data_IF_298745798372
#
_entry.id   IF_298745798372
#
_cell.length_a   1.000
_cell.length_b   1.000
_cell.length_c   1.000
_cell.angle_alpha   90.00
_cell.angle_beta   90.00
_cell.angle_gamma   90.00
#
_symmetry.space_group_name_H-M   'P 1'
#
loop_
_entity.id
_entity.type
_entity.pdbx_description
1 polymer ?
#
# COMPACT_ATOMS: atom_id res chain seq x y z
N UNK A 1 61.52 -2.98 9.93
CA UNK A 1 60.36 -1.74 9.75
C UNK A 1 59.51 -3.13 9.43
N UNK A 2 58.45 -3.37 10.83
CA UNK A 2 57.30 -4.06 10.50
C UNK A 2 56.06 -3.57 10.24
N UNK A 3 55.00 -3.58 9.29
CA UNK A 3 54.37 -2.84 8.99
C UNK A 3 53.00 -3.53 9.62
N UNK A 4 52.72 -3.02 10.42
CA UNK A 4 51.35 -3.74 10.93
C UNK A 4 49.96 -3.95 9.70
N UNK A 5 49.43 -4.91 9.72
CA UNK A 5 48.15 -5.06 8.91
C UNK A 5 46.88 -3.78 9.28
N UNK A 6 46.47 -3.44 8.25
CA UNK A 6 45.13 -2.42 8.10
C UNK A 6 44.04 -3.40 8.63
N UNK A 7 43.22 -2.46 9.81
CA UNK A 7 41.69 -3.20 10.07
C UNK A 7 41.02 -3.29 8.95
N UNK A 8 40.31 -4.58 9.22
CA UNK A 8 39.09 -5.15 7.41
C UNK A 8 37.89 -4.39 8.21
N UNK A 9 37.72 -3.60 7.40
CA UNK A 9 36.52 -3.32 7.04
C UNK A 9 35.30 -4.19 6.99
N UNK A 10 34.39 -4.44 8.28
CA UNK A 10 33.59 -5.29 8.36
C UNK A 10 32.57 -5.07 7.66
N UNK A 11 31.90 -6.18 7.00
CA UNK A 11 30.53 -6.55 5.55
C UNK A 11 29.41 -5.34 6.79
N UNK A 12 28.94 -4.31 5.98
CA UNK A 12 27.49 -4.01 6.81
C UNK A 12 26.92 -5.23 7.47
N UNK A 13 26.10 -5.00 8.44
CA UNK A 13 25.32 -5.60 8.95
C UNK A 13 24.56 -6.54 7.74
N UNK A 14 24.71 -8.03 6.91
CA UNK A 14 23.72 -7.73 5.96
C UNK A 14 22.69 -8.76 7.35
N UNK A 15 21.06 -8.15 7.66
CA UNK A 15 20.68 -8.75 7.99
C UNK A 15 19.85 -7.38 8.89
N UNK A 16 19.60 -6.16 8.01
CA UNK A 16 18.15 -5.59 8.76
C UNK A 16 17.18 -5.77 8.89
N UNK A 17 15.98 -4.71 9.46
CA UNK A 17 14.96 -4.77 9.43
C UNK A 17 13.72 -4.66 7.70
N UNK A 18 14.74 -4.22 7.13
CA UNK A 18 14.21 -4.44 5.58
C UNK A 18 14.44 -5.13 4.65
N UNK A 19 15.54 -6.08 5.21
CA UNK A 19 15.86 -7.00 4.41
C UNK A 19 14.77 -8.27 5.23
N UNK A 20 14.58 -8.40 6.36
CA UNK A 20 14.13 -8.72 6.94
C UNK A 20 12.74 -8.65 6.35
N UNK A 21 11.62 -8.05 6.32
CA UNK A 21 10.33 -7.79 5.99
C UNK A 21 10.44 -8.43 4.31
N UNK A 22 11.43 -7.92 3.26
CA UNK A 22 11.40 -8.65 1.88
C UNK A 22 11.27 -10.04 2.32
N UNK A 23 11.98 -10.85 2.99
CA UNK A 23 12.11 -12.12 3.12
C UNK A 23 10.81 -12.68 3.57
N UNK A 24 10.28 -11.81 4.33
CA UNK A 24 9.40 -12.62 4.80
C UNK A 24 7.94 -11.89 3.69
N UNK A 25 8.26 -11.11 3.18
CA UNK A 25 7.23 -10.68 1.78
C UNK A 25 7.60 -12.05 0.75
N UNK A 26 8.57 -12.37 0.64
CA UNK A 26 9.08 -13.36 -0.75
C UNK A 26 8.54 -15.08 0.38
N UNK A 27 8.79 -15.37 1.46
CA UNK A 27 8.46 -16.17 1.82
C UNK A 27 6.36 -16.34 1.65
N UNK A 28 6.25 -15.60 2.51
CA UNK A 28 4.55 -14.96 2.32
C UNK A 28 3.98 -15.75 0.53
N UNK A 29 4.66 -14.70 -0.40
CA UNK A 29 4.25 -15.31 -1.84
C UNK A 29 4.83 -16.49 -1.97
N UNK A 30 5.59 -17.32 -1.70
CA UNK A 30 6.07 -18.00 -2.28
C UNK A 30 5.55 -19.46 -1.92
N UNK A 31 4.83 -19.38 -0.31
CA UNK A 31 4.70 -20.37 0.45
C UNK A 31 3.31 -20.04 1.16
N UNK A 32 2.78 -19.21 1.09
CA UNK A 32 1.69 -18.72 1.69
C UNK A 32 1.82 -18.36 3.67
N UNK A 33 0.69 -18.05 3.73
CA UNK A 33 0.70 -18.10 5.51
C UNK A 33 1.08 -18.88 6.64
N UNK A 34 0.31 -20.10 6.06
CA UNK A 34 0.23 -21.66 6.91
C UNK A 34 2.37 -21.90 6.96
N UNK A 35 3.42 -21.66 6.06
CA UNK A 35 4.30 -22.09 6.31
C UNK A 35 5.19 -20.73 6.64
N UNK A 36 4.68 -19.92 6.72
CA UNK A 36 5.73 -18.59 7.18
C UNK A 36 6.02 -18.71 8.80
N UNK A 37 7.05 -19.04 8.83
CA UNK A 37 8.02 -18.99 10.39
C UNK A 37 8.79 -18.00 10.74
N UNK A 38 9.24 -18.17 11.76
CA UNK A 38 10.46 -16.74 11.98
C UNK A 38 11.72 -17.52 11.55
N UNK A 39 11.62 -18.81 11.60
CA UNK A 39 12.88 -19.73 11.44
C UNK A 39 13.24 -19.68 9.41
N UNK A 40 11.93 -19.79 9.15
CA UNK A 40 11.77 -19.57 7.55
C UNK A 40 12.78 -19.03 6.97
N UNK A 41 12.20 -17.13 7.35
CA UNK A 41 11.81 -16.21 7.23
C UNK A 41 13.49 -15.63 7.61
N UNK A 42 14.29 -16.33 9.10
CA UNK A 42 15.73 -15.72 9.33
C UNK A 42 16.66 -16.49 8.28
N UNK A 43 16.34 -17.47 8.10
CA UNK A 43 16.96 -18.69 6.75
C UNK A 43 17.32 -17.92 5.51
N UNK A 44 15.99 -17.35 5.01
CA UNK A 44 15.34 -16.54 3.66
C UNK A 44 16.52 -15.10 3.54
N UNK A 45 16.04 -14.43 5.17
CA UNK A 45 16.73 -13.42 5.07
C UNK A 45 18.50 -13.24 5.47
N UNK A 46 19.07 -14.62 5.31
CA UNK A 46 20.25 -14.62 5.91
C UNK A 46 20.67 -14.35 7.14
N UNK A 47 19.66 -14.53 8.16
CA UNK A 47 20.43 -13.93 9.75
C UNK A 47 19.35 -14.83 10.40
N UNK A 48 20.18 -14.38 12.01
CA UNK A 48 19.49 -15.67 12.71
C UNK A 48 18.63 -15.57 13.19
N UNK A 49 17.58 -16.55 13.75
CA UNK A 49 16.34 -16.08 14.44
C UNK A 49 16.32 -15.54 15.29
N UNK A 50 17.51 -15.14 16.46
CA UNK A 50 17.55 -14.03 17.60
C UNK A 50 17.31 -12.21 16.77
N UNK A 51 17.74 -12.82 15.53
CA UNK A 51 17.93 -10.87 14.76
C UNK A 51 16.20 -10.93 14.19
N UNK A 52 15.28 -12.10 14.23
CA UNK A 52 13.96 -11.28 14.15
C UNK A 52 13.21 -11.29 14.96
N UNK A 53 13.98 -12.30 16.32
CA UNK A 53 12.98 -11.53 17.85
C UNK A 53 13.59 -10.22 18.45
N UNK A 54 15.15 -9.87 17.61
CA UNK A 54 15.27 -8.38 18.15
C UNK A 54 14.56 -7.12 17.25
N UNK A 55 14.05 -7.46 16.04
CA UNK A 55 13.31 -6.88 15.51
C UNK A 55 11.93 -6.63 15.63
N UNK A 56 11.25 -8.14 15.73
CA UNK A 56 10.03 -7.94 15.54
C UNK A 56 9.45 -9.30 16.31
N UNK A 57 8.91 -9.00 17.42
CA UNK A 57 8.35 -9.44 18.93
C UNK A 57 7.60 -11.41 18.08
N UNK A 58 7.29 -11.34 16.92
CA UNK A 58 6.21 -13.28 16.36
C UNK A 58 5.95 -12.69 15.08
N UNK A 59 5.40 -14.10 14.75
CA UNK A 59 4.73 -13.90 13.06
C UNK A 59 4.36 -12.83 12.91
N UNK A 60 3.09 -12.28 13.89
CA UNK A 60 2.19 -11.54 13.96
C UNK A 60 3.03 -10.25 13.60
N UNK A 61 3.51 -9.67 14.31
CA UNK A 61 4.52 -8.74 14.37
C UNK A 61 5.21 -8.65 12.99
N UNK A 62 5.88 -9.59 12.73
CA UNK A 62 6.38 -9.93 11.07
C UNK A 62 4.91 -9.07 10.12
N UNK A 63 4.18 -9.81 9.97
CA UNK A 63 3.41 -9.67 8.88
C UNK A 63 2.87 -8.20 9.29
N UNK A 64 2.33 -8.00 9.96
CA UNK A 64 2.10 -6.24 10.73
C UNK A 64 2.81 -5.19 10.03
N UNK A 65 4.47 -5.58 10.28
CA UNK A 65 5.39 -4.70 10.14
C UNK A 65 5.16 -4.63 8.43
N UNK A 66 5.09 -6.15 7.61
CA UNK A 66 5.12 -5.71 6.20
C UNK A 66 3.63 -4.60 5.97
N UNK A 67 2.59 -5.15 6.30
CA UNK A 67 1.76 -4.29 5.91
C UNK A 67 1.89 -2.85 6.41
N UNK A 68 2.24 -2.43 7.15
CA UNK A 68 2.80 -1.18 7.62
C UNK A 68 4.12 -0.71 6.77
N UNK A 69 4.49 -1.52 6.57
CA UNK A 69 5.82 -0.92 5.38
C UNK A 69 5.07 -0.80 4.01
N UNK A 70 4.22 -1.18 3.84
CA UNK A 70 3.20 -0.87 2.56
C UNK A 70 2.40 0.67 2.91
N UNK A 71 2.21 1.76 3.95
CA UNK A 71 1.83 2.60 4.23
C UNK A 71 2.66 3.49 4.15
N UNK A 72 3.66 3.76 3.77
CA UNK A 72 4.87 4.70 3.43
C UNK A 72 4.48 5.07 2.13
N UNK A 73 3.86 4.77 0.81
CA UNK A 73 3.04 5.57 -0.17
C UNK A 73 2.41 6.65 0.09
N UNK A 74 1.12 5.89 0.80
CA UNK A 74 0.25 6.73 1.36
C UNK A 74 0.70 7.94 2.13
N UNK A 75 1.62 7.67 3.15
CA UNK A 75 2.13 8.56 3.98
C UNK A 75 2.78 9.97 3.79
N UNK A 76 3.26 8.85 2.36
CA UNK A 76 4.82 10.29 1.13
C UNK A 76 3.26 11.08 0.76
N UNK A 77 2.32 10.73 0.17
CA UNK A 77 1.18 11.39 -0.47
C UNK A 77 1.05 12.48 0.24
N UNK A 78 0.02 11.88 0.99
CA UNK A 78 -0.08 13.37 2.41
C UNK A 78 0.02 13.87 3.21
N UNK A 79 1.69 14.09 2.83
CA UNK A 79 2.77 14.75 3.54
C UNK A 79 3.16 16.07 2.02
N UNK A 80 2.81 15.61 0.99
CA UNK A 80 3.18 16.40 0.16
C UNK A 80 2.02 16.84 -0.13
N UNK A 81 0.99 16.46 -0.48
CA UNK A 81 -0.06 16.90 -0.28
C UNK A 81 -0.72 16.97 -2.25
N UNK A 82 -1.63 17.85 -2.51
CA UNK A 82 -1.74 17.91 -4.18
C UNK A 82 -1.71 19.28 -4.63
N UNK A 83 -0.54 20.17 -4.18
CA UNK A 83 0.03 21.66 -4.35
C UNK A 83 0.18 21.64 -6.01
N UNK A 84 0.05 22.08 -6.93
CA UNK A 84 0.72 22.32 -7.93
C UNK A 84 0.44 22.17 -9.17
N UNK A 85 -0.47 20.37 -9.32
CA UNK A 85 -0.46 19.53 -9.95
C UNK A 85 -2.02 19.59 -10.79
N UNK A 86 -2.15 19.29 -11.90
CA UNK A 86 -3.52 19.10 -12.65
C UNK A 86 -4.22 18.03 -11.80
N UNK A 87 -5.72 17.96 -12.13
CA UNK A 87 -6.75 17.19 -11.40
C UNK A 87 -6.00 15.72 -12.07
N UNK A 88 -5.64 15.49 -13.64
CA UNK A 88 -5.75 13.88 -13.87
C UNK A 88 -4.23 13.29 -13.33
N UNK A 89 -3.14 14.27 -13.32
CA UNK A 89 -2.25 14.28 -12.57
C UNK A 89 -1.80 13.47 -11.21
N UNK A 90 -3.10 14.56 -10.25
CA UNK A 90 -3.48 14.07 -8.83
C UNK A 90 -4.01 12.90 -8.01
N UNK A 91 -5.09 12.29 -9.28
CA UNK A 91 -5.75 11.54 -9.64
C UNK A 91 -5.08 10.28 -9.94
N UNK A 92 -4.11 10.23 -10.34
CA UNK A 92 -3.28 9.42 -11.20
C UNK A 92 -2.23 8.81 -10.12
N UNK A 93 -1.34 10.43 -9.10
CA UNK A 93 -0.62 10.08 -8.15
C UNK A 93 -1.50 9.15 -7.02
N UNK A 94 -2.57 9.51 -6.56
CA UNK A 94 -3.28 9.00 -5.48
C UNK A 94 -3.34 7.57 -5.88
N UNK A 95 -3.83 7.02 -7.18
CA UNK A 95 -4.02 5.63 -7.60
C UNK A 95 -2.48 5.22 -7.62
N UNK A 96 -1.78 5.65 -7.91
CA UNK A 96 -0.57 4.66 -7.90
C UNK A 96 0.26 4.60 -6.17
N UNK A 97 -0.11 5.63 -5.30
CA UNK A 97 0.01 5.51 -4.03
C UNK A 97 -0.75 3.92 -2.82
N UNK A 98 -1.80 3.97 -3.74
CA UNK A 98 -2.99 3.29 -3.28
C UNK A 98 -2.08 1.82 -3.84
N UNK A 99 -1.88 2.04 -5.32
CA UNK A 99 -1.91 0.52 -5.44
C UNK A 99 -0.29 0.62 -4.92
N UNK A 100 0.69 0.67 -4.48
CA UNK A 100 1.75 0.79 -4.08
C UNK A 100 1.82 0.05 -2.45
N UNK A 101 0.38 0.19 -2.16
CA UNK A 101 0.28 0.17 -0.73
C UNK A 101 -0.39 -1.08 -0.85
N UNK A 102 -1.29 -1.54 -1.92
CA UNK A 102 -1.90 -3.12 -1.52
C UNK A 102 -1.10 -3.53 -1.86
N UNK A 103 -0.12 -3.74 -3.06
CA UNK A 103 1.23 -4.52 -3.30
C UNK A 103 1.62 -5.18 -2.24
N UNK A 104 2.33 -5.07 -1.72
CA UNK A 104 2.92 -5.88 0.10
C UNK A 104 1.31 -6.30 0.97
N UNK A 105 0.25 -5.23 1.07
CA UNK A 105 -0.57 -5.36 1.89
C UNK A 105 -1.72 -6.49 1.74
N UNK A 106 -2.18 -6.74 -0.12
CA UNK A 106 -3.01 -7.75 -0.05
C UNK A 106 -2.57 -9.10 0.12
N UNK A 107 -1.42 -9.34 0.29
CA UNK A 107 -0.97 -10.73 0.55
C UNK A 107 -0.96 -10.83 2.06
N UNK A 108 -0.65 -9.89 2.90
CA UNK A 108 -1.47 -10.05 4.94
C UNK A 108 -2.42 -9.82 4.80
N UNK A 109 -3.22 -9.21 3.80
CA UNK A 109 -5.26 -9.36 3.77
C UNK A 109 -5.37 -10.73 3.53
N UNK A 110 -4.68 -11.14 2.32
CA UNK A 110 -4.93 -12.44 1.92
C UNK A 110 -5.21 -13.51 3.10
N UNK A 111 -4.40 -13.93 3.69
CA UNK A 111 -3.40 -14.05 4.32
C UNK A 111 -4.36 -14.33 5.84
N UNK A 112 -5.04 -12.88 6.25
CA UNK A 112 -5.93 -13.26 7.84
C UNK A 112 -7.31 -13.59 7.02
N UNK A 113 -7.76 -13.88 5.85
CA UNK A 113 -9.04 -14.38 5.81
C UNK A 113 -8.87 -16.16 5.79
N UNK A 114 -7.54 -16.49 6.23
CA UNK A 114 -7.56 -18.15 6.20
C UNK A 114 -7.12 -18.56 7.64
N UNK A 115 -6.26 -17.26 7.99
CA UNK A 115 -5.74 -17.35 9.73
C UNK A 115 -7.06 -16.32 10.83
N UNK A 116 -7.49 -16.89 11.60
CA UNK A 116 -8.26 -16.10 12.60
C UNK A 116 -7.60 -15.27 13.44
N UNK A 117 -6.65 -15.93 14.10
CA UNK A 117 -5.28 -14.56 14.82
C UNK A 117 -4.81 -13.63 14.15
N UNK A 118 -4.37 -13.73 12.91
CA UNK A 118 -3.66 -12.87 12.07
C UNK A 118 -4.98 -11.93 11.99
N UNK A 119 -6.01 -12.30 11.38
CA UNK A 119 -7.43 -11.43 10.93
C UNK A 119 -7.84 -10.49 12.83
N UNK A 120 -7.83 -11.68 13.53
CA UNK A 120 -7.91 -10.28 14.90
C UNK A 120 -7.06 -9.69 15.19
N UNK A 121 -5.64 -10.30 14.85
CA UNK A 121 -4.28 -8.92 15.35
C UNK A 121 -4.44 -8.22 14.42
N UNK A 122 -4.30 -8.24 12.92
CA UNK A 122 -4.64 -6.96 12.17
C UNK A 122 -6.04 -6.10 12.36
N UNK A 123 -7.17 -6.83 12.14
CA UNK A 123 -7.88 -5.94 12.76
C UNK A 123 -8.09 -4.86 14.09
N UNK A 124 -7.42 -5.74 14.96
CA UNK A 124 -7.08 -4.67 15.85
C UNK A 124 -5.98 -3.44 15.79
N UNK A 125 -4.91 -3.90 15.33
CA UNK A 125 -3.62 -2.76 14.91
C UNK A 125 -4.53 -1.54 13.92
N UNK A 126 -5.54 -2.45 12.73
CA UNK A 126 -6.21 -1.14 12.01
C UNK A 126 -7.00 -0.46 12.93
N UNK A 127 -7.86 -0.87 14.11
CA UNK A 127 -8.60 0.18 14.52
C UNK A 127 -7.98 0.87 15.32
N UNK A 128 -6.99 0.27 16.51
CA UNK A 128 -6.11 1.34 17.23
C UNK A 128 -5.27 2.33 16.69
N UNK A 129 -5.05 2.24 15.64
CA UNK A 129 -3.82 2.89 14.40
C UNK A 129 -5.25 4.01 13.45
N UNK A 130 -6.56 3.87 13.33
CA UNK A 130 -7.35 4.46 12.60
C UNK A 130 -6.93 4.25 10.93
N UNK A 131 -6.49 3.01 10.78
CA UNK A 131 -5.93 2.33 9.40
C UNK A 131 -7.62 1.88 8.71
N UNK A 132 -7.23 2.43 7.64
CA UNK A 132 -8.61 1.88 6.52
C UNK A 132 -8.67 2.86 5.46
N UNK A 133 -9.76 2.65 4.48
CA UNK A 133 -9.91 2.90 3.11
C UNK A 133 -10.18 4.84 3.11
N UNK A 134 -11.25 4.89 4.98
CA UNK A 134 -11.33 5.86 4.94
C UNK A 134 -10.69 7.05 4.96
N UNK A 135 -9.47 7.27 5.49
CA UNK A 135 -8.27 8.12 5.26
C UNK A 135 -8.23 8.79 4.28
N UNK A 136 -7.94 7.64 3.12
CA UNK A 136 -7.98 7.87 1.76
C UNK A 136 -8.54 8.69 0.98
N UNK A 137 -10.15 8.17 0.98
CA UNK A 137 -11.19 8.62 1.06
C UNK A 137 -11.89 9.95 1.45
N UNK A 138 -11.56 10.24 3.04
CA UNK A 138 -11.54 11.59 3.09
C UNK A 138 -10.61 12.56 2.44
N UNK A 139 -9.41 12.07 2.80
CA UNK A 139 -8.05 12.81 1.74
C UNK A 139 -8.83 13.56 0.32
N UNK A 140 -8.74 12.42 -0.23
CA UNK A 140 -9.11 12.63 -1.58
C UNK A 140 -10.80 13.50 -2.01
N UNK A 141 -11.35 13.12 -0.99
CA UNK A 141 -13.00 13.81 -1.39
C UNK A 141 -12.43 15.52 -1.16
N UNK A 142 -12.16 15.57 0.00
CA UNK A 142 -11.67 16.84 0.53
C UNK A 142 -11.06 17.68 -0.78
N UNK A 143 -9.59 17.00 -0.88
CA UNK A 143 -8.99 17.52 -2.61
C UNK A 143 -10.06 18.04 -3.61
N UNK A 144 -11.19 17.01 -3.71
CA UNK A 144 -11.91 17.17 -5.12
C UNK A 144 -13.40 18.26 -4.73
N UNK A 145 -13.92 18.07 -3.50
CA UNK A 145 -14.56 19.16 -3.01
C UNK A 145 -13.72 20.44 -3.38
N UNK A 146 -13.00 21.03 -3.20
CA UNK A 146 -11.94 22.21 -3.33
C UNK A 146 -11.94 22.28 -5.06
N UNK A 147 -11.54 21.79 -5.65
CA UNK A 147 -11.44 21.32 -7.26
C UNK A 147 -13.23 21.78 -7.74
N UNK A 148 -14.27 21.06 -6.84
CA UNK A 148 -15.52 21.80 -7.48
C UNK A 148 -15.90 23.29 -6.83
N UNK A 149 -15.23 23.61 -6.14
CA UNK A 149 -15.48 25.21 -5.29
C UNK A 149 -14.84 25.86 -6.89
N UNK A 150 -13.63 25.51 -7.62
CA UNK A 150 -13.35 25.77 -8.56
C UNK A 150 -14.25 26.11 -9.61
N UNK A 151 -14.90 25.04 -9.48
CA UNK A 151 -15.31 24.52 -11.02
C UNK A 151 -14.26 23.90 -11.76
N UNK A 152 -13.63 23.44 -11.88
CA UNK A 152 -12.34 22.36 -12.45
C UNK A 152 -13.33 20.91 -12.47
N UNK A 153 -14.20 20.54 -11.10
CA UNK A 153 -14.90 19.19 -11.09
C UNK A 153 -16.46 19.74 -11.24
N UNK A 154 -17.75 18.96 -11.83
CA UNK A 154 -18.95 19.16 -11.84
C UNK A 154 -19.33 19.24 -10.47
N UNK A 155 -20.47 20.15 -9.96
CA UNK A 155 -21.00 20.34 -8.38
C UNK A 155 -21.72 19.12 -8.04
N UNK A 156 -22.66 18.14 -9.00
CA UNK A 156 -23.36 17.36 -8.54
C UNK A 156 -22.79 15.66 -8.43
N UNK A 157 -22.09 16.18 -8.49
CA UNK A 157 -21.13 14.37 -7.80
C UNK A 157 -20.42 14.44 -6.84
N UNK A 158 -20.80 13.44 -6.11
CA UNK A 158 -20.22 13.28 -4.78
C UNK A 158 -18.71 13.25 -4.09
N UNK A 159 -18.02 13.72 -3.66
CA UNK A 159 -16.52 13.86 -4.08
C UNK A 159 -16.22 12.29 -3.49
N UNK A 160 -16.84 11.78 -2.33
CA UNK A 160 -16.04 10.83 -1.69
C UNK A 160 -16.51 9.63 -2.09
N UNK A 161 -17.57 9.78 -2.89
CA UNK A 161 -18.07 8.29 -3.78
C UNK A 161 -16.93 8.57 -5.14
N UNK A 162 -16.29 9.36 -5.54
CA UNK A 162 -15.47 9.51 -6.41
C UNK A 162 -13.79 8.82 -5.97
N UNK A 163 -13.90 9.15 -4.90
CA UNK A 163 -12.56 9.01 -3.93
C UNK A 163 -12.48 7.21 -3.58
N UNK A 164 -13.73 7.03 -3.14
CA UNK A 164 -14.10 5.62 -3.09
C UNK A 164 -13.78 5.17 -4.32
N UNK A 165 -14.41 5.05 -5.49
CA UNK A 165 -14.20 4.42 -6.67
C UNK A 165 -12.74 4.59 -7.21
N UNK A 166 -12.39 5.43 -6.82
CA UNK A 166 -11.12 5.11 -7.04
C UNK A 166 -10.07 4.15 -6.70
N UNK A 167 -10.12 4.28 -5.01
CA UNK A 167 -9.69 3.07 -4.46
C UNK A 167 -10.29 1.82 -4.66
N UNK A 168 -11.60 1.63 -4.74
CA UNK A 168 -12.18 0.02 -5.41
C UNK A 168 -11.39 -0.51 -6.34
N UNK A 169 -11.20 0.41 -7.82
CA UNK A 169 -10.75 0.01 -8.98
C UNK A 169 -8.85 -0.49 -8.42
N UNK A 170 -8.45 0.65 -7.74
CA UNK A 170 -7.22 0.19 -7.28
C UNK A 170 -7.09 -1.23 -6.59
N UNK A 171 -8.25 -1.78 -5.99
CA UNK A 171 -8.42 -2.97 -4.99
C UNK A 171 -8.60 -4.11 -5.91
N UNK A 172 -9.47 -3.66 -6.67
CA UNK A 172 -10.20 -4.93 -7.97
C UNK A 172 -8.15 -5.02 -8.73
N UNK A 173 -7.58 -4.39 -9.11
CA UNK A 173 -6.82 -4.53 -9.74
C UNK A 173 -5.60 -5.59 -8.71
N UNK A 174 -5.00 -4.71 -7.88
CA UNK A 174 -4.41 -5.65 -6.72
C UNK A 174 -4.98 -6.89 -6.31
N UNK A 175 -6.27 -7.29 -6.25
CA UNK A 175 -6.87 -8.62 -5.74
C UNK A 175 -6.98 -9.48 -6.83
N UNK A 176 -7.18 -9.72 -8.41
CA UNK A 176 -7.47 -10.16 -9.75
C UNK A 176 -5.90 -10.81 -9.76
N UNK A 177 -4.99 -9.64 -9.73
CA UNK A 177 -3.46 -9.72 -10.28
C UNK A 177 -3.38 -11.18 -9.02
N UNK A 178 -3.19 -10.90 -8.09
CA UNK A 178 -2.95 -12.00 -7.17
C UNK A 178 -3.50 -13.41 -6.83
N UNK A 179 -4.96 -13.58 -7.41
CA UNK A 179 -6.23 -14.12 -7.12
C UNK A 179 -5.86 -15.53 -8.06
N UNK A 180 -5.65 -14.86 -9.49
CA UNK A 180 -5.87 -15.38 -10.68
C UNK A 180 -4.57 -14.94 -11.90
N UNK A 181 -3.70 -14.40 -11.30
CA UNK A 181 -2.53 -14.14 -12.31
C UNK A 181 -2.35 -12.98 -13.28
N UNK A 182 -3.87 -13.17 -13.28
CA UNK A 182 -4.67 -11.38 -14.37
C UNK A 182 -5.16 -10.17 -14.17
N UNK A 183 -5.93 -9.28 -14.70
CA UNK A 183 -6.76 -8.23 -14.65
C UNK A 183 -7.73 -8.49 -15.72
N UNK A 184 -7.77 -9.36 -16.36
CA UNK A 184 -8.92 -9.29 -17.59
C UNK A 184 -10.34 -8.99 -17.31
N UNK A 185 -10.82 -8.16 -18.19
CA UNK A 185 -12.34 -7.87 -17.45
C UNK A 185 -12.43 -6.74 -16.69
N UNK A 186 -11.06 -6.39 -15.94
CA UNK A 186 -10.81 -4.77 -15.15
C UNK A 186 -10.36 -3.93 -15.64
N UNK A 187 -10.98 -2.99 -15.47
CA UNK A 187 -10.46 -1.64 -16.12
C UNK A 187 -8.92 -1.52 -15.99
N UNK A 188 -8.03 -1.10 -16.28
CA UNK A 188 -6.98 -0.21 -16.65
C UNK A 188 -7.00 0.77 -15.45
N UNK A 189 -5.89 1.03 -15.04
CA UNK A 189 -5.53 2.19 -14.35
C UNK A 189 -5.70 3.52 -15.43
N UNK A 190 -5.51 3.60 -16.56
CA UNK A 190 -5.86 4.40 -17.30
C UNK A 190 -6.98 4.44 -18.08
N UNK A 191 -7.77 3.16 -18.32
CA UNK A 191 -9.57 3.47 -18.59
C UNK A 191 -10.02 4.14 -17.58
N UNK A 192 -9.75 3.54 -16.10
CA UNK A 192 -10.62 4.15 -14.80
C UNK A 192 -10.30 6.00 -14.64
N UNK A 193 -9.17 6.08 -15.36
CA UNK A 193 -8.98 7.67 -14.86
C UNK A 193 -9.46 8.74 -16.16
N UNK A 194 -9.48 8.13 -17.07
CA UNK A 194 -10.27 8.56 -18.88
C UNK A 194 -11.33 8.63 -18.67
N UNK A 195 -12.39 7.79 -18.24
CA UNK A 195 -14.16 7.77 -18.06
C UNK A 195 -13.80 8.66 -16.74
N UNK A 196 -13.24 8.96 -15.34
CA UNK A 196 -13.21 9.83 -14.57
C UNK A 196 -12.88 11.38 -14.98
N UNK A 197 -12.15 11.50 -15.80
CA UNK A 197 -11.54 13.17 -16.21
C UNK A 197 -12.96 13.40 -17.15
N UNK A 198 -13.89 11.92 -17.98
CA UNK A 198 -15.16 12.15 -19.04
C UNK A 198 -16.09 13.14 -17.49
N UNK A 199 -16.49 12.21 -16.90
CA UNK A 199 -17.53 12.28 -15.99
C UNK A 199 -17.48 13.35 -14.63
N UNK A 200 -16.10 13.81 -14.79
CA UNK A 200 -15.99 14.86 -13.48
C UNK A 200 -15.72 16.31 -14.31
N UNK A 201 -16.01 16.23 -15.87
CA UNK A 201 -15.86 17.35 -16.39
C UNK A 201 -16.90 18.18 -15.98
N UNK A 202 -16.93 19.72 -16.00
CA UNK A 202 -18.15 20.87 -15.56
C UNK A 202 -19.31 20.66 -17.08
N UNK A 203 -20.11 20.37 -16.66
CA UNK A 203 -21.18 19.98 -17.50
C UNK A 203 -21.38 21.49 -17.97
N UNK A 204 -21.00 21.26 -19.50
CA UNK A 204 -21.21 22.95 -19.97
C UNK A 204 -22.47 23.36 -19.68
N UNK A 205 -22.44 25.03 -19.65
CA UNK A 205 -23.90 25.76 -19.67
C UNK A 205 -24.92 24.91 -20.49
N UNK A 206 -25.83 24.49 -19.91
CA UNK A 206 -27.24 24.59 -20.70
C UNK A 206 -27.61 25.88 -20.81
N UNK A 207 -27.50 26.31 -21.84
CA UNK A 207 -27.64 27.73 -22.22
C UNK A 207 -29.46 27.87 -21.97
N UNK A 208 -29.14 28.83 -21.31
CA UNK A 208 -30.39 29.25 -20.94
C UNK A 208 -30.54 30.94 -20.85
#
# INVERSE_FOLDING_TARGET
MTTAPAPRRGRPPSGGREEILSATLAVLRERGVAKLTTREVAKRAGVSEGSIYYHFTDRFGLLLAVFERGLRPLADLNQRGFAGADLRSTLAGFMAAVEAFLDPAMDVLTAAQSDADLREALGAHMRDNDLGPHRGITMMGGYLAQQQRLGVVRADVDPETVAYTLVSGCFMRASQERMVGHTLGVASREQQLDMLMTLLAPTGDAVK
#
